data_IF_641749287905
#
_entry.id   IF_641749287905
#
_cell.length_a   1.000
_cell.length_b   1.000
_cell.length_c   1.000
_cell.angle_alpha   90.00
_cell.angle_beta   90.00
_cell.angle_gamma   90.00
#
_symmetry.space_group_name_H-M   'P 1'
#
loop_
_entity.id
_entity.type
_entity.pdbx_description
1 polymer ?
#
# COMPACT_ATOMS: atom_id res chain seq x y z
N UNK A 1 8.31 -19.68 -61.67
CA UNK A 1 7.22 -18.37 -61.03
C UNK A 1 7.01 -17.45 -59.91
N UNK A 2 8.43 -16.73 -59.60
CA UNK A 2 8.61 -15.72 -59.86
C UNK A 2 7.91 -14.63 -58.91
N UNK A 3 8.74 -14.32 -57.73
CA UNK A 3 8.53 -13.25 -56.61
C UNK A 3 7.51 -12.92 -55.92
N UNK A 4 7.78 -12.76 -54.41
CA UNK A 4 8.34 -11.84 -53.79
C UNK A 4 9.77 -12.40 -52.38
N UNK A 5 10.79 -12.18 -53.28
CA UNK A 5 11.80 -12.01 -52.21
C UNK A 5 12.57 -10.49 -51.77
N UNK A 6 11.37 -10.22 -51.88
CA UNK A 6 12.39 -8.55 -51.57
C UNK A 6 11.87 -7.76 -50.06
N UNK A 7 10.93 -8.69 -49.16
CA UNK A 7 10.68 -8.05 -47.65
C UNK A 7 11.73 -9.04 -46.75
N UNK A 8 12.25 -10.01 -46.80
CA UNK A 8 13.18 -10.69 -45.77
C UNK A 8 14.91 -9.88 -45.56
N UNK A 9 14.80 -9.10 -46.28
CA UNK A 9 16.34 -8.33 -46.39
C UNK A 9 16.92 -7.58 -45.32
N UNK A 10 15.39 -6.51 -44.34
CA UNK A 10 15.76 -5.75 -43.88
C UNK A 10 15.21 -5.40 -42.44
N UNK A 11 15.58 -6.42 -41.99
CA UNK A 11 15.69 -6.69 -40.15
C UNK A 11 17.28 -7.16 -39.89
N UNK A 12 18.34 -6.83 -39.84
CA UNK A 12 19.61 -6.69 -38.97
C UNK A 12 20.21 -5.31 -40.06
N UNK A 13 20.13 -4.32 -39.59
CA UNK A 13 20.94 -3.36 -39.72
C UNK A 13 21.12 -3.13 -38.28
N UNK A 14 22.79 -3.34 -38.15
CA UNK A 14 23.39 -3.19 -36.85
C UNK A 14 23.82 -1.78 -37.14
N UNK A 15 23.38 -0.70 -36.06
CA UNK A 15 23.91 0.43 -36.35
C UNK A 15 25.28 0.05 -35.29
N UNK A 16 26.28 -0.07 -35.67
CA UNK A 16 27.63 -0.23 -35.12
C UNK A 16 28.30 1.58 -35.01
N UNK A 17 27.77 2.06 -33.84
CA UNK A 17 27.85 3.32 -32.98
C UNK A 17 29.81 3.12 -33.13
N UNK A 18 30.30 4.02 -33.57
CA UNK A 18 32.08 4.15 -34.07
C UNK A 18 32.56 3.63 -32.89
N UNK A 19 33.36 2.54 -32.69
CA UNK A 19 34.55 2.23 -31.66
C UNK A 19 35.26 3.65 -30.76
N UNK A 20 34.96 4.37 -29.89
CA UNK A 20 35.81 4.73 -28.86
C UNK A 20 37.17 3.94 -28.82
N UNK A 21 38.08 4.48 -29.44
CA UNK A 21 39.58 3.99 -28.77
C UNK A 21 39.54 4.89 -27.83
N UNK A 22 39.98 3.74 -26.73
CA UNK A 22 40.60 3.97 -25.57
C UNK A 22 41.88 4.96 -25.90
N UNK A 23 42.04 6.42 -25.55
CA UNK A 23 43.61 6.68 -26.20
C UNK A 23 43.37 8.09 -24.48
N UNK A 24 44.78 6.71 -24.17
CA UNK A 24 44.96 7.82 -22.84
C UNK A 24 45.61 9.27 -23.83
N UNK A 25 45.40 10.16 -22.59
CA UNK A 25 45.85 11.55 -23.22
C UNK A 25 45.49 12.21 -21.65
N UNK A 26 47.25 11.79 -21.05
CA UNK A 26 47.74 12.72 -19.92
C UNK A 26 47.74 13.71 -20.39
N UNK A 27 46.91 15.17 -19.51
CA UNK A 27 47.33 16.39 -19.68
C UNK A 27 47.15 17.28 -20.32
N UNK A 28 46.28 18.09 -20.36
CA UNK A 28 46.21 19.42 -20.59
C UNK A 28 45.06 19.89 -20.46
N UNK A 29 45.19 20.72 -19.25
CA UNK A 29 44.09 21.59 -18.11
C UNK A 29 44.51 22.97 -19.10
N UNK A 30 43.86 23.37 -19.94
CA UNK A 30 43.81 24.67 -19.99
C UNK A 30 43.43 25.55 -19.27
N UNK A 31 44.55 26.41 -18.87
CA UNK A 31 45.10 27.11 -17.33
C UNK A 31 43.98 28.66 -17.65
N UNK A 32 43.09 29.16 -17.64
CA UNK A 32 42.92 30.66 -17.53
C UNK A 32 43.38 30.95 -16.54
N UNK A 33 45.10 31.37 -16.72
CA UNK A 33 45.47 32.27 -15.48
C UNK A 33 46.42 33.30 -16.44
N UNK A 34 45.72 34.07 -17.54
CA UNK A 34 46.11 35.37 -17.88
C UNK A 34 45.00 36.49 -17.99
N UNK A 35 45.62 37.22 -16.99
CA UNK A 35 44.88 38.21 -16.52
C UNK A 35 44.57 39.36 -15.08
N UNK A 36 45.34 39.13 -13.89
CA UNK A 36 45.19 39.59 -12.72
C UNK A 36 46.58 40.29 -12.87
N UNK A 37 46.65 41.17 -13.45
CA UNK A 37 47.77 42.59 -13.56
C UNK A 37 47.60 43.49 -12.51
N UNK A 38 48.12 42.99 -11.26
CA UNK A 38 47.46 43.97 -10.54
C UNK A 38 48.45 45.67 -10.73
N UNK A 39 47.07 46.57 -11.16
CA UNK A 39 47.46 47.64 -11.48
C UNK A 39 47.78 48.44 -10.12
N UNK A 40 49.13 48.70 -9.59
CA UNK A 40 48.94 49.42 -8.88
C UNK A 40 48.51 51.19 -8.53
N UNK A 41 48.02 51.82 -8.26
CA UNK A 41 47.72 53.14 -8.10
C UNK A 41 48.75 54.23 -7.89
N UNK A 42 48.56 54.60 -9.78
CA UNK A 42 49.41 55.85 -9.97
C UNK A 42 49.33 56.96 -9.23
N UNK A 43 49.42 57.51 -7.74
CA UNK A 43 49.42 58.73 -7.31
C UNK A 43 50.29 59.83 -8.50
N UNK A 44 49.12 60.72 -8.62
CA UNK A 44 49.63 61.90 -9.64
C UNK A 44 49.76 63.13 -9.10
N UNK A 45 50.53 63.00 -8.19
CA UNK A 45 50.77 64.67 -7.64
C UNK A 45 52.42 64.63 -7.24
N UNK A 46 52.88 65.82 -7.37
CA UNK A 46 53.97 66.82 -7.24
C UNK A 46 54.54 66.50 -6.50
N UNK A 47 55.92 65.84 -5.88
CA UNK A 47 56.67 65.66 -4.84
C UNK A 47 56.79 67.05 -3.90
N UNK A 48 56.42 67.94 -3.91
CA UNK A 48 56.38 69.07 -2.67
C UNK A 48 54.85 68.89 -2.26
N UNK A 49 53.74 68.78 -2.56
CA UNK A 49 52.89 68.61 -1.73
C UNK A 49 53.02 66.81 -1.02
N UNK A 50 53.82 65.83 -1.20
CA UNK A 50 53.90 65.01 -0.43
C UNK A 50 54.53 64.70 0.73
N UNK A 51 55.51 65.76 1.19
CA UNK A 51 56.04 65.94 2.84
C UNK A 51 55.19 67.09 3.53
N UNK A 52 54.60 67.94 3.15
CA UNK A 52 53.60 68.03 4.20
C UNK A 52 52.15 67.49 4.63
N UNK A 53 51.85 66.23 3.59
CA UNK A 53 50.87 65.61 4.25
C UNK A 53 51.43 64.30 4.40
N UNK A 54 52.61 63.90 4.53
CA UNK A 54 53.42 62.58 4.44
C UNK A 54 52.74 61.49 5.28
N UNK A 55 51.87 62.06 7.03
CA UNK A 55 51.61 61.15 7.84
C UNK A 55 50.04 61.05 6.97
N UNK A 56 49.11 61.98 6.54
CA UNK A 56 48.02 61.26 5.73
C UNK A 56 47.81 60.70 4.50
N UNK A 57 49.11 60.65 3.84
CA UNK A 57 49.16 59.71 2.82
C UNK A 57 49.53 58.64 3.18
N UNK A 58 50.36 58.03 3.86
CA UNK A 58 50.64 56.70 4.91
C UNK A 58 49.44 55.93 5.04
N UNK A 59 48.94 56.98 5.66
CA UNK A 59 47.15 56.45 5.89
C UNK A 59 46.30 56.17 5.36
N UNK A 60 46.31 56.91 3.62
CA UNK A 60 45.50 56.77 3.15
C UNK A 60 45.91 55.64 2.17
N UNK A 61 47.15 55.59 1.95
CA UNK A 61 47.51 53.99 1.09
C UNK A 61 47.44 52.66 1.79
N UNK A 62 47.87 53.00 3.65
CA UNK A 62 47.10 51.60 4.00
C UNK A 62 45.78 51.81 4.10
N UNK A 63 44.74 52.25 4.01
CA UNK A 63 43.39 52.19 3.38
C UNK A 63 42.99 51.39 2.71
N UNK A 64 43.76 52.06 1.09
CA UNK A 64 43.88 51.85 0.02
C UNK A 64 44.52 50.48 -0.22
N UNK A 65 45.31 50.58 0.71
CA UNK A 65 45.90 48.30 0.98
C UNK A 65 44.86 47.61 1.69
N UNK A 66 44.03 48.03 2.47
CA UNK A 66 43.03 47.01 3.28
C UNK A 66 41.62 46.84 2.22
N UNK A 67 41.29 47.98 1.47
CA UNK A 67 40.18 48.08 0.83
C UNK A 67 41.11 46.79 -0.05
N UNK A 68 41.96 47.10 -1.17
CA UNK A 68 42.24 46.29 -1.93
C UNK A 68 42.13 44.99 -1.51
N UNK A 69 42.57 44.44 -0.34
CA UNK A 69 42.28 43.35 0.26
C UNK A 69 41.16 42.84 0.63
N UNK A 70 40.24 44.23 1.25
CA UNK A 70 38.70 43.58 1.18
C UNK A 70 38.06 43.02 0.23
N UNK A 71 38.15 44.05 -1.03
CA UNK A 71 37.87 43.84 -2.33
C UNK A 71 38.18 42.21 -2.95
N UNK A 72 39.75 41.65 -3.03
CA UNK A 72 39.86 40.64 -3.04
C UNK A 72 39.33 39.50 -2.08
N UNK A 73 39.10 39.12 -1.06
CA UNK A 73 38.50 38.53 -0.13
C UNK A 73 36.94 38.85 -1.03
N UNK A 74 36.43 39.46 -0.69
CA UNK A 74 34.94 39.85 -1.21
C UNK A 74 34.94 39.13 -3.02
N UNK A 75 36.11 39.11 -3.78
CA UNK A 75 35.99 38.34 -4.96
C UNK A 75 36.25 36.83 -4.40
N UNK A 76 36.82 36.66 -3.95
CA UNK A 76 37.16 34.90 -3.50
C UNK A 76 35.56 34.76 -2.71
N UNK A 77 35.06 35.41 -1.58
CA UNK A 77 33.90 35.21 -1.31
C UNK A 77 32.72 34.77 -2.85
N UNK A 78 32.69 35.99 -3.26
CA UNK A 78 31.77 35.88 -4.40
C UNK A 78 31.87 34.54 -5.83
N UNK A 79 33.18 34.27 -5.85
CA UNK A 79 33.68 32.92 -6.41
C UNK A 79 32.67 31.72 -6.03
N UNK A 80 33.30 31.50 -4.79
CA UNK A 80 32.61 30.36 -4.00
C UNK A 80 31.89 30.46 -3.58
N UNK A 81 31.04 31.72 -3.47
CA UNK A 81 29.32 31.75 -3.69
C UNK A 81 29.12 30.94 -5.36
N UNK A 82 29.51 31.18 -6.14
CA UNK A 82 28.83 30.90 -7.75
C UNK A 82 29.19 29.83 -7.70
N UNK A 83 30.48 28.91 -7.23
CA UNK A 83 31.28 27.62 -6.88
C UNK A 83 30.02 26.91 -6.49
N UNK A 84 29.45 27.43 -5.65
CA UNK A 84 28.47 26.71 -4.39
C UNK A 84 26.94 26.63 -5.13
N UNK A 85 26.87 27.87 -5.62
CA UNK A 85 24.99 27.84 -6.34
C UNK A 85 25.46 26.95 -7.79
N UNK A 86 26.56 26.49 -7.98
CA UNK A 86 26.63 25.80 -9.54
C UNK A 86 26.34 24.45 -9.06
N UNK A 87 27.01 23.76 -7.43
CA UNK A 87 27.09 22.66 -6.92
C UNK A 87 25.61 22.12 -7.15
N UNK A 88 25.08 23.22 -5.75
CA UNK A 88 23.44 23.21 -5.60
C UNK A 88 22.46 23.04 -6.94
N UNK A 89 22.90 23.86 -8.24
CA UNK A 89 22.45 23.49 -9.22
C UNK A 89 22.23 22.12 -9.97
N UNK A 90 23.78 21.46 -10.08
CA UNK A 90 23.92 20.25 -10.47
C UNK A 90 23.63 19.26 -9.73
N UNK A 91 23.33 19.32 -8.58
CA UNK A 91 22.87 18.42 -7.48
C UNK A 91 20.99 18.77 -7.72
N UNK A 92 20.20 19.74 -7.92
CA UNK A 92 19.23 20.03 -8.19
C UNK A 92 18.75 18.88 -9.21
N UNK A 93 19.71 19.11 -10.63
CA UNK A 93 19.40 18.65 -12.13
C UNK A 93 19.27 17.01 -11.91
N UNK A 94 20.31 16.35 -11.18
CA UNK A 94 20.12 15.38 -10.73
C UNK A 94 19.68 14.08 -9.40
N UNK A 95 19.63 15.37 -9.12
CA UNK A 95 17.85 15.02 -7.99
C UNK A 95 17.02 14.75 -8.82
N UNK A 96 16.74 15.67 -9.82
CA UNK A 96 15.00 15.28 -10.62
C UNK A 96 15.21 14.64 -11.48
N UNK A 97 16.53 13.91 -12.13
CA UNK A 97 16.97 12.91 -13.12
C UNK A 97 16.28 11.81 -12.77
N UNK A 98 17.46 11.45 -11.35
CA UNK A 98 17.03 10.27 -10.73
C UNK A 98 15.22 10.07 -9.76
N UNK A 99 14.95 11.06 -9.59
CA UNK A 99 13.13 10.91 -9.45
C UNK A 99 12.53 10.28 -10.68
N UNK A 100 12.51 11.14 -11.84
CA UNK A 100 12.18 10.53 -13.28
C UNK A 100 12.69 9.05 -13.28
N UNK A 101 13.52 8.69 -13.55
CA UNK A 101 14.12 7.84 -13.63
C UNK A 101 13.39 6.41 -12.56
N UNK A 102 13.37 7.03 -11.20
CA UNK A 102 12.25 5.73 -10.28
C UNK A 102 11.29 6.24 -10.58
N UNK A 103 10.40 6.96 -11.08
CA UNK A 103 8.95 7.27 -11.33
C UNK A 103 8.93 5.98 -12.52
N UNK A 104 9.55 6.47 -14.12
CA UNK A 104 9.51 5.08 -14.98
C UNK A 104 9.85 3.95 -14.43
N UNK A 105 10.32 3.81 -13.72
CA UNK A 105 10.41 2.22 -13.18
C UNK A 105 9.11 1.77 -12.83
N UNK A 106 8.66 2.77 -11.97
CA UNK A 106 7.26 2.17 -11.20
C UNK A 106 6.38 2.19 -12.04
N UNK A 107 6.35 2.83 -12.98
CA UNK A 107 5.28 3.29 -13.94
C UNK A 107 5.69 1.84 -14.89
N UNK A 108 6.81 1.26 -15.19
CA UNK A 108 7.02 0.21 -15.80
C UNK A 108 6.51 -1.35 -14.70
N UNK A 109 7.44 -1.17 -13.92
CA UNK A 109 6.64 -2.31 -13.03
C UNK A 109 4.95 -2.36 -12.67
N UNK A 110 4.00 -1.29 -12.55
CA UNK A 110 2.38 -1.04 -12.63
C UNK A 110 2.55 -1.90 -14.16
N UNK A 111 3.24 -1.45 -15.09
CA UNK A 111 2.21 -1.86 -16.26
C UNK A 111 2.63 -3.26 -16.64
N UNK A 112 3.73 -3.82 -16.18
CA UNK A 112 3.73 -5.27 -16.33
C UNK A 112 3.39 -5.86 -15.36
N UNK A 113 3.08 -5.42 -14.04
CA UNK A 113 2.22 -6.23 -13.11
C UNK A 113 0.58 -6.04 -13.79
N UNK A 114 0.16 -5.40 -14.14
CA UNK A 114 -1.18 -5.25 -15.22
C UNK A 114 -1.13 -6.33 -16.47
N UNK A 115 -0.46 -6.28 -17.06
CA UNK A 115 -0.15 -7.34 -17.86
C UNK A 115 0.11 -8.81 -17.62
N UNK A 116 0.86 -8.94 -16.15
CA UNK A 116 0.47 -10.28 -15.70
C UNK A 116 -0.40 -10.96 -15.61
N UNK A 117 -1.34 -10.24 -14.58
CA UNK A 117 -2.52 -10.39 -14.47
C UNK A 117 -3.46 -10.04 -15.45
N UNK A 118 -3.50 -9.76 -16.29
CA UNK A 118 -4.24 -9.60 -17.85
C UNK A 118 -4.00 -11.18 -18.51
N UNK A 119 -2.57 -11.46 -18.42
CA UNK A 119 -2.18 -12.73 -18.92
C UNK A 119 -2.67 -13.57 -18.42
N UNK A 120 -2.65 -13.85 -17.38
CA UNK A 120 -3.00 -15.09 -16.36
C UNK A 120 -4.50 -15.29 -16.31
N UNK A 121 -5.15 -13.68 -16.40
CA UNK A 121 -6.76 -13.71 -16.49
C UNK A 121 -7.37 -14.43 -17.94
N UNK A 122 -6.95 -14.45 -18.98
CA UNK A 122 -6.47 -14.73 -20.54
C UNK A 122 -6.17 -16.51 -20.21
N UNK A 123 -5.23 -16.74 -19.03
CA UNK A 123 -4.86 -18.39 -19.49
C UNK A 123 -5.91 -18.78 -18.39
N UNK A 124 -6.35 -18.60 -17.50
CA UNK A 124 -7.45 -18.72 -16.55
C UNK A 124 -8.59 -19.38 -17.48
N UNK A 125 -8.87 -18.55 -18.15
CA UNK A 125 -10.56 -18.31 -18.85
C UNK A 125 -10.04 -19.65 -20.17
N UNK A 126 -8.79 -19.34 -21.06
CA UNK A 126 -8.74 -20.61 -21.91
C UNK A 126 -8.62 -22.10 -21.35
N UNK A 127 -8.01 -22.02 -20.10
CA UNK A 127 -7.84 -23.47 -19.38
C UNK A 127 -9.66 -23.64 -19.11
N UNK A 128 -9.80 -23.22 -18.91
CA UNK A 128 -12.00 -23.07 -18.19
C UNK A 128 -12.17 -23.29 -19.50
N UNK A 129 -12.12 -22.92 -20.93
CA UNK A 129 -13.14 -22.72 -21.82
C UNK A 129 -12.92 -24.10 -22.65
N UNK A 130 -11.29 -25.00 -22.35
CA UNK A 130 -10.82 -26.10 -22.33
C UNK A 130 -11.49 -27.24 -21.50
N UNK A 131 -11.58 -26.43 -20.37
CA UNK A 131 -11.86 -27.62 -19.54
C UNK A 131 -13.42 -28.46 -19.92
N UNK A 132 -14.21 -26.86 -19.83
CA UNK A 132 -15.76 -26.99 -20.86
C UNK A 132 -15.84 -27.59 -21.89
N UNK A 133 -15.15 -27.64 -22.87
CA UNK A 133 -15.11 -28.20 -24.26
C UNK A 133 -15.15 -29.40 -23.97
N UNK A 134 -13.67 -30.20 -23.27
CA UNK A 134 -13.70 -31.65 -23.13
C UNK A 134 -14.78 -32.46 -22.29
N UNK A 135 -15.46 -31.80 -21.55
CA UNK A 135 -16.74 -32.03 -20.55
C UNK A 135 -17.43 -32.44 -21.46
N UNK A 136 -17.86 -30.98 -22.53
CA UNK A 136 -18.93 -31.23 -23.73
C UNK A 136 -18.79 -32.26 -24.46
N UNK A 137 -17.74 -32.52 -24.96
CA UNK A 137 -17.10 -33.81 -25.54
C UNK A 137 -17.60 -34.90 -25.32
N UNK A 138 -16.76 -35.60 -23.99
CA UNK A 138 -17.28 -36.84 -23.58
C UNK A 138 -18.93 -36.74 -23.11
N UNK A 139 -19.50 -35.97 -22.76
CA UNK A 139 -20.75 -36.15 -22.61
C UNK A 139 -21.53 -36.43 -23.78
N UNK A 140 -20.84 -35.60 -25.33
CA UNK A 140 -21.61 -36.09 -26.57
C UNK A 140 -21.43 -37.08 -27.07
N UNK A 141 -19.84 -38.01 -26.77
CA UNK A 141 -19.34 -38.88 -27.34
C UNK A 141 -20.00 -40.04 -26.36
N UNK A 142 -20.66 -39.83 -25.69
CA UNK A 142 -21.31 -40.78 -24.48
C UNK A 142 -23.10 -41.51 -25.01
N UNK A 143 -22.89 -39.90 -25.26
CA UNK A 143 -24.82 -39.81 -25.94
C UNK A 143 -24.54 -40.69 -27.19
N UNK A 144 -24.22 -39.85 -28.00
CA UNK A 144 -23.73 -40.59 -29.65
C UNK A 144 -23.24 -42.18 -29.26
N UNK A 145 -22.59 -42.82 -28.96
CA UNK A 145 -22.34 -44.77 -28.75
C UNK A 145 -23.73 -45.01 -27.85
N UNK A 146 -24.52 -44.38 -27.32
CA UNK A 146 -25.78 -44.91 -26.84
C UNK A 146 -26.63 -44.97 -27.68
N UNK A 147 -26.64 -43.80 -28.62
CA UNK A 147 -27.90 -43.66 -29.74
C UNK A 147 -27.45 -44.93 -30.81
N UNK A 148 -26.01 -44.92 -31.25
CA UNK A 148 -25.73 -45.50 -31.82
C UNK A 148 -26.01 -47.18 -31.42
N UNK A 149 -25.94 -47.59 -30.39
CA UNK A 149 -26.22 -48.69 -29.71
C UNK A 149 -28.01 -48.77 -30.13
N UNK A 150 -28.73 -48.04 -29.97
CA UNK A 150 -30.03 -48.05 -29.75
C UNK A 150 -30.84 -47.80 -30.94
N UNK A 151 -29.93 -47.37 -32.07
CA UNK A 151 -30.33 -47.46 -34.00
C UNK A 151 -29.85 -49.34 -34.09
N UNK A 152 -28.68 -49.84 -33.71
CA UNK A 152 -28.45 -51.28 -34.06
C UNK A 152 -29.36 -52.31 -33.94
N UNK A 153 -29.90 -51.58 -32.43
CA UNK A 153 -30.61 -52.82 -31.46
C UNK A 153 -32.28 -52.99 -33.17
N UNK A 154 -32.53 -51.41 -33.02
CA UNK A 154 -33.61 -51.41 -33.75
C UNK A 154 -33.63 -51.63 -35.09
N UNK A 155 -32.50 -51.61 -35.89
CA UNK A 155 -32.49 -52.53 -37.32
C UNK A 155 -32.20 -53.95 -37.20
N UNK A 156 -31.72 -54.43 -36.05
CA UNK A 156 -31.80 -55.81 -35.90
C UNK A 156 -33.32 -56.42 -35.48
N UNK A 157 -33.95 -55.40 -34.66
CA UNK A 157 -35.05 -56.01 -34.03
C UNK A 157 -36.23 -55.63 -35.57
N UNK A 158 -36.42 -54.76 -35.94
CA UNK A 158 -36.40 -54.82 -37.62
C UNK A 158 -36.39 -55.62 -38.92
N UNK A 159 -34.99 -56.38 -38.76
CA UNK A 159 -34.60 -57.07 -39.94
C UNK A 159 -34.88 -58.63 -39.32
N UNK A 160 -35.68 -58.64 -37.82
CA UNK A 160 -35.80 -60.31 -37.23
C UNK A 160 -37.44 -60.29 -37.70
N UNK A 161 -38.06 -58.62 -37.73
CA UNK A 161 -39.62 -58.49 -37.47
C UNK A 161 -39.62 -58.91 -39.03
N UNK A 162 -39.00 -58.51 -40.02
CA UNK A 162 -39.49 -58.48 -41.71
C UNK A 162 -39.19 -60.02 -41.94
N UNK A 163 -37.87 -61.13 -41.52
CA UNK A 163 -37.89 -62.37 -41.51
C UNK A 163 -39.21 -62.94 -41.33
N UNK A 164 -40.15 -62.49 -40.26
CA UNK A 164 -41.28 -62.97 -39.16
C UNK A 164 -42.03 -62.77 -40.47
N UNK A 165 -42.39 -61.20 -41.03
CA UNK A 165 -43.27 -61.20 -41.56
C UNK A 165 -43.39 -61.85 -43.31
N UNK A 166 -42.15 -62.10 -43.79
CA UNK A 166 -41.87 -62.90 -45.02
C UNK A 166 -42.50 -64.56 -44.65
N UNK A 167 -42.06 -65.12 -43.22
CA UNK A 167 -42.63 -66.49 -43.53
C UNK A 167 -43.85 -66.69 -43.02
N UNK A 168 -44.56 -65.14 -42.35
CA UNK A 168 -46.17 -65.58 -41.92
C UNK A 168 -47.03 -65.21 -43.49
N UNK A 169 -46.43 -64.62 -44.09
CA UNK A 169 -46.69 -63.92 -45.56
C UNK A 169 -47.64 -65.15 -46.57
N UNK A 170 -46.92 -66.64 -46.73
CA UNK A 170 -47.20 -67.74 -47.40
C UNK A 170 -48.95 -68.11 -46.64
N UNK A 171 -48.45 -68.01 -44.87
CA UNK A 171 -49.93 -68.41 -44.60
C UNK A 171 -50.98 -67.61 -44.26
N UNK A 172 -50.62 -65.70 -44.65
CA UNK A 172 -51.56 -65.39 -44.79
C UNK A 172 -52.07 -65.40 -46.24
N UNK A 173 -51.50 -64.97 -47.40
CA UNK A 173 -51.68 -65.64 -48.86
C UNK A 173 -52.56 -67.25 -48.63
N UNK A 174 -51.94 -67.84 -48.16
CA UNK A 174 -53.26 -69.21 -48.05
C UNK A 174 -54.44 -69.26 -47.58
N UNK A 175 -54.31 -68.38 -46.47
CA UNK A 175 -55.69 -68.23 -45.34
C UNK A 175 -56.61 -67.07 -45.80
N UNK A 176 -56.23 -66.01 -46.71
CA UNK A 176 -56.88 -65.06 -47.49
C UNK A 176 -57.89 -66.33 -48.89
N UNK A 177 -56.98 -67.24 -49.72
CA UNK A 177 -57.66 -67.88 -50.46
C UNK A 177 -58.73 -68.68 -50.58
N UNK A 178 -58.15 -69.26 -48.91
CA UNK A 178 -59.68 -70.48 -47.93
C UNK A 178 -60.23 -69.99 -47.48
N UNK A 179 -60.64 -68.26 -47.25
CA UNK A 179 -61.38 -66.95 -46.91
C UNK A 179 -62.42 -67.11 -48.58
N UNK A 180 -62.28 -66.87 -49.16
CA UNK A 180 -62.31 -66.95 -51.05
C UNK A 180 -63.22 -67.83 -51.40
N UNK A 181 -62.83 -68.80 -50.73
CA UNK A 181 -63.84 -70.59 -50.91
C UNK A 181 -64.59 -70.70 -49.98
N UNK A 182 -64.52 -69.79 -48.99
CA UNK A 182 -65.54 -70.03 -48.00
C UNK A 182 -67.23 -69.86 -48.43
N UNK A 183 -68.02 -70.75 -47.42
CA UNK A 183 -69.59 -70.17 -47.21
C UNK A 183 -69.42 -68.63 -46.38
N UNK A 184 -69.97 -67.51 -46.43
CA UNK A 184 -70.21 -66.24 -45.92
C UNK A 184 -70.35 -66.73 -44.33
N UNK A 185 -71.18 -67.85 -44.21
CA UNK A 185 -71.83 -67.79 -42.91
C UNK A 185 -70.82 -68.75 -41.81
N UNK A 186 -69.78 -69.54 -42.07
CA UNK A 186 -68.75 -70.49 -41.35
C UNK A 186 -68.01 -69.82 -40.41
N UNK A 187 -67.61 -68.86 -40.46
CA UNK A 187 -66.60 -68.09 -39.80
C UNK A 187 -67.49 -67.28 -38.50
N UNK A 188 -68.84 -66.89 -38.25
CA UNK A 188 -69.72 -66.33 -37.75
C UNK A 188 -69.29 -66.27 -35.90
N UNK A 189 -69.12 -67.78 -35.41
CA UNK A 189 -68.84 -67.89 -34.06
C UNK A 189 -67.24 -67.61 -33.75
N UNK A 190 -66.17 -67.63 -34.77
CA UNK A 190 -64.72 -67.34 -34.54
C UNK A 190 -64.25 -66.37 -34.48
N UNK A 191 -65.15 -65.45 -34.87
CA UNK A 191 -64.58 -63.80 -35.69
C UNK A 191 -64.93 -62.91 -33.97
N UNK A 192 -66.02 -63.65 -33.36
CA UNK A 192 -65.79 -62.60 -31.98
C UNK A 192 -64.67 -63.47 -30.64
N UNK A 193 -64.31 -64.08 -30.99
CA UNK A 193 -62.93 -64.47 -30.08
C UNK A 193 -61.62 -63.81 -30.18
N UNK A 194 -61.57 -63.34 -31.95
CA UNK A 194 -60.52 -62.65 -32.30
C UNK A 194 -60.55 -61.29 -32.41
N UNK A 195 -61.97 -61.12 -32.35
CA UNK A 195 -62.45 -59.49 -32.06
C UNK A 195 -62.16 -59.01 -30.37
N UNK A 196 -62.47 -60.22 -29.69
CA UNK A 196 -62.41 -59.91 -28.20
C UNK A 196 -60.97 -59.34 -27.89
N UNK A 197 -60.44 -60.75 -28.47
CA UNK A 197 -58.98 -60.50 -28.38
C UNK A 197 -58.56 -59.20 -28.72
N UNK A 198 -58.55 -58.90 -29.99
CA UNK A 198 -57.94 -57.36 -30.42
C UNK A 198 -58.68 -56.25 -29.48
N UNK A 199 -59.81 -56.01 -28.89
CA UNK A 199 -60.32 -55.50 -27.76
C UNK A 199 -60.19 -55.29 -26.90
N UNK A 200 -59.62 -56.60 -26.34
CA UNK A 200 -58.67 -56.04 -24.97
C UNK A 200 -57.20 -55.90 -24.98
N UNK A 201 -56.36 -56.09 -26.45
CA UNK A 201 -55.12 -55.83 -26.69
C UNK A 201 -55.52 -54.14 -26.47
N UNK A 202 -56.47 -53.78 -27.35
CA UNK A 202 -56.87 -52.26 -27.60
C UNK A 202 -57.00 -51.47 -26.24
N UNK A 203 -57.63 -52.23 -25.30
CA UNK A 203 -57.84 -51.55 -23.69
C UNK A 203 -56.61 -51.63 -22.92
N UNK A 204 -55.65 -52.77 -23.23
CA UNK A 204 -54.67 -52.71 -22.51
C UNK A 204 -53.44 -51.48 -22.98
N UNK A 205 -53.50 -51.32 -24.04
CA UNK A 205 -52.61 -50.79 -24.82
C UNK A 205 -53.04 -48.93 -24.84
N UNK A 206 -54.46 -48.92 -24.73
CA UNK A 206 -54.75 -47.21 -24.27
C UNK A 206 -54.24 -47.03 -22.62
N UNK A 207 -54.50 -48.39 -21.81
CA UNK A 207 -54.51 -47.94 -20.13
C UNK A 207 -52.87 -47.59 -20.15
N UNK A 208 -51.78 -48.80 -21.22
CA UNK A 208 -50.53 -48.26 -20.98
C UNK A 208 -50.47 -46.82 -21.43
N UNK A 209 -50.99 -46.43 -22.44
CA UNK A 209 -50.32 -45.14 -23.00
C UNK A 209 -50.68 -43.84 -21.96
N UNK A 210 -52.01 -44.52 -21.21
CA UNK A 210 -52.19 -43.78 -20.13
C UNK A 210 -51.24 -43.59 -18.86
N UNK A 211 -50.63 -44.54 -18.97
CA UNK A 211 -49.74 -44.91 -17.49
C UNK A 211 -48.46 -44.15 -17.66
N UNK A 212 -48.07 -44.08 -19.60
CA UNK A 212 -46.83 -43.69 -20.14
C UNK A 212 -46.65 -42.37 -19.77
N UNK A 213 -48.53 -41.41 -20.10
CA UNK A 213 -48.79 -40.13 -19.93
C UNK A 213 -48.56 -39.58 -18.52
N UNK A 214 -49.29 -40.47 -17.70
CA UNK A 214 -49.18 -40.03 -16.55
C UNK A 214 -47.48 -40.15 -15.82
N UNK A 215 -46.48 -40.65 -16.34
CA UNK A 215 -45.43 -41.39 -15.92
C UNK A 215 -44.43 -39.95 -16.14
N UNK A 216 -44.89 -39.74 -17.31
CA UNK A 216 -44.01 -38.06 -18.06
C UNK A 216 -44.60 -37.01 -17.36
N UNK A 217 -46.11 -36.52 -17.12
CA UNK A 217 -46.62 -35.26 -16.14
C UNK A 217 -45.69 -35.71 -14.83
N UNK A 218 -45.97 -36.73 -14.31
CA UNK A 218 -44.80 -36.69 -12.90
C UNK A 218 -43.52 -36.89 -12.81
N UNK A 219 -42.82 -37.01 -13.97
CA UNK A 219 -41.69 -36.51 -14.29
C UNK A 219 -41.49 -34.95 -14.58
N UNK A 220 -42.50 -34.34 -15.32
CA UNK A 220 -42.42 -32.72 -15.39
C UNK A 220 -42.84 -31.72 -14.15
N UNK A 221 -43.31 -32.50 -13.35
CA UNK A 221 -43.94 -32.33 -11.57
C UNK A 221 -42.25 -32.32 -10.92
N UNK A 222 -42.18 -33.64 -10.83
CA UNK A 222 -40.65 -33.62 -10.66
C UNK A 222 -39.22 -32.29 -10.96
N UNK A 223 -39.22 -32.05 -12.28
CA UNK A 223 -38.43 -31.53 -12.93
C UNK A 223 -39.24 -29.97 -12.49
N UNK A 224 -39.90 -29.52 -12.20
CA UNK A 224 -40.73 -28.02 -12.24
C UNK A 224 -39.99 -27.43 -10.49
N UNK A 225 -40.83 -29.13 -9.47
CA UNK A 225 -39.95 -29.33 -7.94
C UNK A 225 -38.90 -28.84 -8.11
N UNK A 226 -38.31 -29.60 -8.60
CA UNK A 226 -36.50 -29.33 -8.40
C UNK A 226 -36.11 -28.22 -8.71
N UNK A 227 -36.34 -27.54 -10.20
CA UNK A 227 -36.01 -25.96 -10.46
C UNK A 227 -36.98 -25.23 -9.60
N UNK A 228 -37.90 -25.51 -8.85
CA UNK A 228 -38.30 -24.74 -7.17
C UNK A 228 -37.40 -24.47 -6.18
N UNK A 229 -36.94 -25.69 -6.12
CA UNK A 229 -35.60 -26.18 -5.23
C UNK A 229 -34.55 -25.38 -4.91
N UNK A 230 -34.19 -25.24 -6.36
CA UNK A 230 -32.82 -24.44 -6.78
C UNK A 230 -32.32 -23.16 -6.84
N UNK A 231 -34.07 -22.68 -7.06
CA UNK A 231 -34.49 -21.45 -6.96
C UNK A 231 -34.02 -20.44 -5.33
N UNK A 232 -35.10 -21.57 -4.41
CA UNK A 232 -34.85 -21.29 -3.53
C UNK A 232 -33.67 -21.24 -2.32
N UNK A 233 -32.66 -22.58 -2.97
CA UNK A 233 -31.35 -22.84 -2.82
C UNK A 233 -30.34 -21.67 -3.51
N UNK A 234 -30.40 -21.34 -3.96
CA UNK A 234 -29.76 -20.01 -4.77
C UNK A 234 -30.21 -18.65 -4.22
N UNK A 235 -30.96 -18.83 -3.62
CA UNK A 235 -31.83 -17.78 -2.66
C UNK A 235 -31.26 -17.31 -1.81
N UNK A 236 -31.15 -18.61 -1.00
CA UNK A 236 -30.74 -18.82 0.28
C UNK A 236 -29.19 -18.68 0.25
N UNK A 237 -28.39 -19.09 -0.50
CA UNK A 237 -27.14 -18.72 -1.17
C UNK A 237 -26.78 -17.14 -0.66
N UNK A 238 -27.81 -16.51 -1.78
CA UNK A 238 -27.30 -15.35 -1.79
C UNK A 238 -27.65 -14.65 -0.50
N UNK A 239 -28.57 -14.88 0.58
CA UNK A 239 -28.48 -14.20 1.68
C UNK A 239 -27.38 -14.39 2.58
N UNK A 240 -26.91 -15.98 2.79
CA UNK A 240 -25.92 -16.20 3.53
C UNK A 240 -24.53 -14.97 3.09
N UNK A 241 -24.00 -14.85 1.74
CA UNK A 241 -23.79 -14.32 1.62
C UNK A 241 -23.68 -12.32 2.05
N UNK A 242 -24.79 -12.34 1.90
CA UNK A 242 -25.40 -10.69 2.28
C UNK A 242 -25.35 -10.56 3.69
N UNK A 243 -25.38 -11.49 4.53
CA UNK A 243 -25.11 -11.42 6.15
C UNK A 243 -23.50 -11.95 6.30
N UNK A 244 -22.98 -12.54 5.49
CA UNK A 244 -21.53 -12.63 5.40
C UNK A 244 -20.77 -11.14 5.34
N UNK A 245 -20.94 -10.53 4.37
CA UNK A 245 -20.50 -9.34 3.85
C UNK A 245 -21.19 -8.07 4.79
N UNK A 246 -22.25 -8.20 5.83
CA UNK A 246 -22.93 -7.43 6.74
C UNK A 246 -21.96 -7.80 7.64
N UNK A 247 -21.75 -9.04 8.32
CA UNK A 247 -20.89 -9.50 9.35
C UNK A 247 -19.42 -8.58 9.03
N UNK A 248 -19.29 -8.82 7.83
CA UNK A 248 -17.17 -8.13 7.87
C UNK A 248 -17.38 -6.96 8.13
N UNK A 249 -18.42 -5.96 7.47
CA UNK A 249 -18.47 -4.53 7.88
C UNK A 249 -18.71 -4.41 9.13
N UNK A 250 -19.72 -5.09 9.87
CA UNK A 250 -19.83 -4.73 11.68
C UNK A 250 -18.45 -5.27 12.46
N UNK A 251 -17.74 -6.03 11.90
CA UNK A 251 -16.81 -6.65 12.54
C UNK A 251 -15.45 -5.23 11.94
N UNK A 252 -15.70 -4.71 10.98
CA UNK A 252 -14.82 -3.55 10.73
C UNK A 252 -15.15 -2.30 11.06
N UNK A 253 -15.89 -2.10 11.63
CA UNK A 253 -16.86 -0.97 12.35
C UNK A 253 -16.54 -1.38 14.05
N UNK A 254 -16.64 -2.37 14.45
CA UNK A 254 -15.90 -3.04 16.19
C UNK A 254 -14.67 -3.05 15.74
N UNK A 255 -13.65 -3.32 14.53
CA UNK A 255 -12.01 -2.73 14.93
C UNK A 255 -11.29 -1.32 15.43
N UNK A 256 -11.99 -1.14 14.43
CA UNK A 256 -11.95 1.24 14.34
C UNK A 256 -12.42 0.86 15.60
N UNK A 257 -13.71 1.34 16.30
CA UNK A 257 -14.32 1.86 17.57
C UNK A 257 -13.10 1.23 18.70
N UNK A 258 -12.44 -0.28 18.48
CA UNK A 258 -12.10 -0.44 19.55
C UNK A 258 -10.62 0.14 19.57
N UNK A 259 -10.29 -0.03 17.90
CA UNK A 259 -8.73 0.52 18.45
C UNK A 259 -9.06 1.99 18.45
N UNK A 260 -9.91 3.16 18.43
CA UNK A 260 -10.59 4.10 19.05
C UNK A 260 -10.10 4.21 20.27
N UNK A 261 -10.94 3.60 21.01
CA UNK A 261 -11.31 3.47 22.86
C UNK A 261 -9.89 3.50 23.25
N UNK A 262 -8.84 2.02 22.31
CA UNK A 262 -7.43 1.85 23.01
C UNK A 262 -6.72 3.40 22.93
N UNK A 263 -6.75 4.30 22.06
CA UNK A 263 -6.41 5.17 21.69
C UNK A 263 -6.40 6.07 23.04
N UNK A 264 -7.75 6.24 23.33
CA UNK A 264 -8.33 6.98 24.35
C UNK A 264 -7.91 6.92 25.79
N UNK A 265 -8.14 5.51 25.94
CA UNK A 265 -7.42 5.03 27.49
C UNK A 265 -5.74 5.02 27.50
N UNK A 266 -5.53 5.11 26.46
CA UNK A 266 -3.79 4.71 26.70
C UNK A 266 -3.41 6.91 26.83
N UNK A 267 -3.89 7.27 26.24
CA UNK A 267 -3.75 9.01 26.73
C UNK A 267 -4.04 8.93 27.86
N UNK A 268 -5.31 8.77 28.69
CA UNK A 268 -5.91 9.01 29.68
C UNK A 268 -4.53 8.20 30.69
N UNK A 269 -4.36 6.81 30.90
CA UNK A 269 -3.44 6.31 31.54
C UNK A 269 -2.02 7.27 31.27
N UNK A 270 -1.43 7.93 30.13
CA UNK A 270 -0.31 9.43 30.07
C UNK A 270 -0.77 10.44 30.72
N UNK A 271 -1.73 10.69 31.21
CA UNK A 271 -2.24 11.93 31.57
C UNK A 271 -2.13 11.55 33.12
N UNK A 272 -2.73 10.60 33.37
CA UNK A 272 -2.69 10.22 34.73
C UNK A 272 -1.42 9.65 35.21
N UNK A 273 -0.62 9.30 34.67
CA UNK A 273 0.59 9.49 35.04
C UNK A 273 1.86 10.17 35.26
N UNK A 274 1.79 11.09 33.74
CA UNK A 274 2.29 12.38 34.47
C UNK A 274 1.53 13.29 35.64
N UNK A 275 0.25 13.14 35.90
CA UNK A 275 -0.22 13.78 36.89
C UNK A 275 0.40 12.83 38.49
N UNK A 276 0.77 11.55 38.27
CA UNK A 276 0.80 10.45 39.43
C UNK A 276 2.68 11.38 39.87
N UNK A 277 3.30 11.47 39.26
CA UNK A 277 5.25 12.20 38.99
C UNK A 277 4.84 13.46 39.29
N UNK A 278 3.50 14.62 39.09
CA UNK A 278 4.13 15.74 39.70
C UNK A 278 3.26 15.33 40.99
N UNK A 279 2.72 14.83 41.45
CA UNK A 279 1.95 14.72 42.63
C UNK A 279 2.98 14.31 43.67
N UNK A 280 3.75 13.05 42.97
CA UNK A 280 5.01 12.66 44.05
C UNK A 280 6.03 13.96 43.75
N UNK A 281 6.53 14.49 42.71
CA UNK A 281 7.23 15.29 43.25
C UNK A 281 7.35 16.49 44.27
N UNK A 282 5.95 16.87 44.00
CA UNK A 282 5.23 17.99 45.05
C UNK A 282 5.29 17.04 46.44
N UNK A 283 5.37 16.07 46.56
CA UNK A 283 5.26 15.69 48.01
C UNK A 283 7.03 15.60 48.41
N UNK A 284 7.66 15.30 47.68
CA UNK A 284 9.29 15.38 47.79
C UNK A 284 9.76 16.37 48.04
N UNK A 285 9.32 17.72 47.40
CA UNK A 285 9.15 19.09 47.84
C UNK A 285 9.15 19.89 49.35
N UNK A 286 7.55 18.99 49.78
CA UNK A 286 7.01 19.01 50.53
C UNK A 286 7.63 18.45 52.20
N UNK A 287 8.55 17.25 51.82
CA UNK A 287 9.41 16.81 52.64
C UNK A 287 10.41 17.63 52.96
N UNK A 288 10.86 17.58 51.84
CA UNK A 288 12.00 18.34 51.76
C UNK A 288 11.92 20.00 52.87
N UNK A 289 11.05 20.44 52.70
CA UNK A 289 10.63 21.89 53.30
C UNK A 289 10.61 21.19 54.25
N UNK A 290 10.23 20.36 54.81
CA UNK A 290 9.85 19.88 56.29
C UNK A 290 11.31 19.57 57.04
N UNK A 291 12.14 18.88 56.30
CA UNK A 291 13.31 18.57 56.98
C UNK A 291 14.09 19.64 56.98
N UNK A 292 14.14 20.50 56.03
CA UNK A 292 14.60 21.67 56.60
C UNK A 292 14.43 22.54 57.41
N UNK A 293 13.08 22.61 57.63
CA UNK A 293 12.65 23.33 58.72
C UNK A 293 12.43 23.13 60.07
N UNK A 294 12.72 21.47 60.13
CA UNK A 294 12.89 21.22 61.38
C UNK A 294 14.47 20.83 61.71
N UNK A 295 15.15 21.33 60.88
CA UNK A 295 17.20 22.05 60.76
C UNK A 295 16.85 23.51 61.74
N UNK A 296 15.94 23.72 61.00
CA UNK A 296 15.95 25.62 61.42
C UNK A 296 15.28 25.84 62.59
N UNK A 297 14.81 24.53 63.49
CA UNK A 297 13.87 24.75 64.45
C UNK A 297 14.91 25.03 65.90
N UNK A 298 14.42 25.96 66.56
CA UNK A 298 14.99 26.16 68.37
C UNK A 298 13.96 26.14 69.25
N UNK A 299 14.65 25.27 70.30
CA UNK A 299 13.84 24.75 71.29
C UNK A 299 12.80 25.03 72.31
N UNK A 300 12.42 26.84 71.69
CA UNK A 300 11.45 26.94 72.00
C UNK A 300 10.23 26.87 71.30
N UNK A 301 10.19 26.83 70.03
CA UNK A 301 9.33 27.15 69.01
C UNK A 301 8.14 25.71 69.24
N UNK A 302 6.95 26.05 68.26
CA UNK A 302 5.57 24.90 67.62
C UNK A 302 6.18 23.84 66.71
N UNK A 303 6.38 22.59 67.59
CA UNK A 303 6.24 21.42 66.54
C UNK A 303 6.18 21.67 64.95
N UNK A 304 6.97 21.22 64.33
CA UNK A 304 7.36 21.56 63.32
C UNK A 304 5.59 20.79 62.20
N UNK A 305 5.32 19.56 62.50
CA UNK A 305 4.04 18.88 62.45
C UNK A 305 2.87 20.22 62.36
N UNK A 306 2.73 20.72 63.04
CA UNK A 306 2.00 21.86 63.12
C UNK A 306 1.34 23.40 62.87
N UNK A 307 2.82 23.38 61.73
CA UNK A 307 3.14 24.80 61.12
C UNK A 307 2.63 24.52 59.66
N UNK A 308 1.83 25.70 59.09
CA UNK A 308 1.31 25.57 57.63
C UNK A 308 2.33 25.87 57.14
N UNK A 309 2.60 25.48 55.68
CA UNK A 309 3.33 25.33 54.87
C UNK A 309 4.13 27.19 54.71
N UNK A 310 3.43 27.96 55.04
CA UNK A 310 3.87 29.52 55.01
C UNK A 310 4.64 29.65 56.43
N UNK A 311 4.20 29.06 56.84
CA UNK A 311 5.26 29.45 58.70
C UNK A 311 6.56 28.10 58.15
N UNK A 312 5.95 27.42 57.62
CA UNK A 312 7.49 26.43 57.85
C UNK A 312 8.87 27.40 56.67
N UNK A 313 8.19 27.66 55.30
CA UNK A 313 8.77 28.67 54.37
C UNK A 313 9.29 30.15 55.23
N UNK A 314 8.80 30.67 55.78
CA UNK A 314 8.88 31.85 56.59
C UNK A 314 10.21 31.66 57.49
N UNK A 315 10.08 30.35 58.22
CA UNK A 315 10.80 30.42 59.48
C UNK A 315 12.47 29.45 58.46
N UNK A 316 12.49 28.98 57.90
CA UNK A 316 13.75 28.62 56.97
C UNK A 316 14.37 30.08 56.41
N UNK A 317 13.47 31.38 55.82
CA UNK A 317 14.08 32.12 55.34
C UNK A 317 14.55 32.78 56.29
N UNK A 318 13.74 33.30 57.57
CA UNK A 318 14.30 33.99 58.58
C UNK A 318 15.62 33.27 59.20
N UNK A 319 15.79 31.81 59.62
CA UNK A 319 17.10 31.21 60.01
C UNK A 319 18.08 31.29 59.01
N UNK A 320 17.98 31.49 57.47
CA UNK A 320 18.63 31.78 56.86
C UNK A 320 19.15 33.00 56.37
N UNK A 321 18.60 33.97 56.70
CA UNK A 321 18.58 35.42 56.98
C UNK A 321 19.77 35.31 58.12
N UNK A 322 19.29 35.23 59.71
CA UNK A 322 19.74 35.28 60.92
C UNK A 322 21.35 34.62 60.24
N UNK A 323 21.59 33.20 59.51
CA UNK A 323 22.89 32.83 59.36
C UNK A 323 23.63 33.39 58.52
N UNK A 324 23.27 34.13 57.44
CA UNK A 324 23.91 35.13 56.61
C UNK A 324 24.17 36.51 57.36
N UNK A 325 23.23 36.75 58.04
CA UNK A 325 24.13 38.32 58.93
C UNK A 325 24.96 37.64 59.87
N UNK A 326 25.02 36.52 60.57
CA UNK A 326 26.02 36.14 61.47
C UNK A 326 27.35 35.93 60.83
N UNK A 327 27.20 35.13 59.17
CA UNK A 327 28.40 34.82 58.24
C UNK A 327 28.84 36.06 57.60
N UNK A 328 28.45 37.25 57.70
CA UNK A 328 28.95 38.38 57.11
C UNK A 328 29.34 39.27 59.11
N UNK A 329 29.14 39.03 60.05
CA UNK A 329 29.60 39.36 60.75
C UNK A 329 30.89 38.55 60.77
N UNK A 330 30.73 37.27 60.82
CA UNK A 330 32.01 36.60 60.84
C UNK A 330 33.29 36.82 59.76
N UNK A 331 33.30 37.66 58.74
CA UNK A 331 34.38 37.84 57.61
C UNK A 331 35.36 38.38 58.51
N UNK A 332 36.74 38.51 58.52
CA UNK A 332 37.57 38.98 58.64
C UNK A 332 37.61 40.13 58.27
N UNK A 333 37.59 41.32 58.60
CA UNK A 333 38.36 42.86 57.73
C UNK A 333 39.93 42.81 57.59
N UNK A 334 40.08 41.92 56.38
CA UNK A 334 41.53 42.30 56.66
C UNK A 334 41.81 43.63 55.67
N UNK A 335 42.48 44.26 56.16
CA UNK A 335 43.59 45.48 55.50
C UNK A 335 44.73 45.55 56.50
N UNK A 336 46.05 45.08 56.05
CA UNK A 336 46.91 46.05 55.05
C UNK A 336 48.59 45.46 54.41
N UNK A 337 48.35 45.49 53.67
CA UNK A 337 50.04 46.31 52.71
C UNK A 337 50.52 44.83 52.19
N UNK A 338 51.10 44.92 50.82
CA UNK A 338 51.38 44.58 49.89
C UNK A 338 52.52 43.83 49.91
N UNK A 339 52.93 43.29 48.33
CA UNK A 339 53.31 43.25 47.41
C UNK A 339 53.58 42.14 46.54
N UNK A 340 53.17 41.75 44.92
CA UNK A 340 53.79 41.28 43.74
C UNK A 340 53.32 40.14 43.29
N UNK A 341 52.70 39.93 42.38
CA UNK A 341 53.09 38.82 41.19
C UNK A 341 52.20 38.28 40.39
N UNK A 342 50.93 38.35 39.78
CA UNK A 342 50.77 37.85 38.39
C UNK A 342 50.26 36.41 38.26
N UNK A 343 49.18 36.56 37.67
CA UNK A 343 48.54 35.88 36.07
C UNK A 343 47.26 35.18 36.61
N UNK A 344 46.69 35.71 35.33
CA UNK A 344 45.50 35.41 34.08
C UNK A 344 44.25 34.24 34.66
N UNK A 345 43.02 34.17 34.21
CA UNK A 345 42.35 33.35 33.90
C UNK A 345 40.76 34.00 33.84
N UNK A 346 40.58 34.90 32.98
CA UNK A 346 39.40 34.81 32.28
C UNK A 346 39.03 34.04 31.82
N UNK A 347 37.29 33.82 31.81
CA UNK A 347 36.34 32.74 30.97
C UNK A 347 34.89 33.45 31.25
N UNK A 348 34.27 34.15 30.93
CA UNK A 348 32.72 34.57 30.48
C UNK A 348 31.77 33.11 29.78
N UNK A 349 30.38 32.84 30.81
CA UNK A 349 29.78 32.15 29.67
C UNK A 349 28.79 32.63 29.99
N UNK A 350 28.18 33.14 29.12
CA UNK A 350 26.25 33.30 28.20
C UNK A 350 25.47 33.04 29.46
N UNK A 351 24.24 33.44 29.84
CA UNK A 351 23.39 33.04 29.41
C UNK A 351 22.35 32.70 28.12
N UNK A 352 21.68 31.66 28.04
CA UNK A 352 21.00 31.62 26.95
C UNK A 352 19.64 31.02 26.97
N UNK A 353 18.45 32.44 27.23
CA UNK A 353 17.13 31.97 27.05
C UNK A 353 16.93 31.53 26.09
N UNK A 354 15.97 30.06 26.20
CA UNK A 354 15.20 29.46 25.26
C UNK A 354 14.18 29.76 24.74
N UNK A 355 13.46 30.44 24.16
CA UNK A 355 11.94 30.98 23.80
C UNK A 355 11.39 30.03 23.46
N UNK A 356 10.24 29.09 24.02
CA UNK A 356 9.65 28.07 23.66
C UNK A 356 8.30 28.82 22.88
N UNK A 357 8.14 28.64 21.42
CA UNK A 357 6.96 28.72 20.62
C UNK A 357 5.88 27.81 20.54
N UNK A 358 5.37 28.70 20.81
CA UNK A 358 3.62 28.56 20.90
C UNK A 358 3.41 27.52 19.52
N UNK A 359 3.36 26.24 19.56
CA UNK A 359 2.32 25.67 18.39
C UNK A 359 0.64 26.09 18.51
N UNK A 360 0.09 26.95 17.15
CA UNK A 360 -0.75 26.76 17.12
C UNK A 360 -1.41 25.46 16.18
N UNK A 361 -2.10 24.95 17.05
CA UNK A 361 -2.87 24.21 15.88
C UNK A 361 -4.30 24.64 15.47
N UNK A 362 -4.40 24.48 14.41
CA UNK A 362 -5.94 25.09 14.14
C UNK A 362 -6.37 24.13 13.47
N UNK A 363 -7.41 24.08 14.02
CA UNK A 363 -8.37 22.98 13.83
C UNK A 363 -9.49 23.54 13.14
N UNK A 364 -9.46 23.07 11.71
CA UNK A 364 -10.34 23.06 10.71
C UNK A 364 -11.59 22.04 11.06
N UNK A 365 -12.61 22.46 11.44
CA UNK A 365 -13.75 21.49 11.75
C UNK A 365 -15.18 22.26 10.74
#
# INVERSE_FOLDING_TARGET
MAETVSDRQKLFELDLDNQKKNIFVTQLHDRDDEDDITAFPVVKETGDKLIETGINTLQRTLLLKKEVEVDKVQAELEAKRHEFRQRMEACAKRQIEIQKRQQKMKDRVAQFGSFLKENEAKRRRAIQKYQTEVKLKEQKTVELEQLEEELEQLKDTLSRLDRKVSRYKKFEDYLLRVIDVMPEDYLAASDDKMKGLMSRHRTLSDSNVHLVNKLVSMSDELEDLKGELDVMKNEHNKQVISINSELSRLQQVQEVESAHNQKVENKYNETKGGMRQKRTELGVILMAIDNIAEICHKRLDVPVQEMNLDQKLRKIRDYVNDRADVAIMAQPTEDEETPTGSRRGSTENSKKSKTIKNLKVTING
#
